data_IF_851459098052
#
_entry.id   IF_851459098052
#
_cell.length_a   1.000
_cell.length_b   1.000
_cell.length_c   1.000
_cell.angle_alpha   90.00
_cell.angle_beta   90.00
_cell.angle_gamma   90.00
#
_symmetry.space_group_name_H-M   'P 1'
#
loop_
_entity.id
_entity.type
_entity.pdbx_description
1 polymer ?
#
# COMPACT_ATOMS: atom_id res chain seq x y z
N UNK A 1 3.44 16.32 -107.82
CA UNK A 1 2.69 17.07 -106.89
C UNK A 1 2.10 15.70 -105.67
N UNK A 2 2.82 16.10 -104.41
CA UNK A 2 2.99 17.65 -103.77
C UNK A 2 4.09 16.84 -102.11
N UNK A 3 4.85 17.75 -101.73
CA UNK A 3 5.66 17.57 -100.33
C UNK A 3 4.87 17.39 -99.50
N UNK A 4 5.22 16.80 -98.41
CA UNK A 4 5.96 17.48 -97.13
C UNK A 4 6.53 16.46 -96.10
N UNK A 5 7.60 16.77 -96.05
CA UNK A 5 8.96 16.81 -94.64
C UNK A 5 7.98 17.33 -93.49
N UNK A 6 8.05 16.46 -92.32
CA UNK A 6 8.76 17.04 -90.86
C UNK A 6 8.18 16.17 -90.21
N UNK A 7 9.14 16.15 -88.93
CA UNK A 7 9.68 15.91 -87.52
C UNK A 7 8.62 16.07 -86.70
N UNK A 8 8.50 14.83 -85.75
CA UNK A 8 7.70 15.11 -84.27
C UNK A 8 8.42 13.44 -83.24
N UNK A 9 9.89 13.23 -83.31
CA UNK A 9 9.74 12.40 -81.96
C UNK A 9 9.18 13.54 -80.44
N UNK A 10 8.44 13.21 -79.73
CA UNK A 10 8.16 13.85 -78.31
C UNK A 10 7.40 12.54 -77.53
N UNK A 11 8.56 11.96 -77.27
CA UNK A 11 8.22 11.53 -75.92
C UNK A 11 7.71 12.43 -74.84
N UNK A 12 6.73 12.24 -74.38
CA UNK A 12 5.96 13.02 -73.38
C UNK A 12 6.17 11.77 -72.17
N UNK A 13 7.29 12.66 -71.59
CA UNK A 13 7.96 12.31 -70.31
C UNK A 13 7.24 13.26 -69.18
N UNK A 14 6.37 12.42 -68.14
CA UNK A 14 5.56 12.61 -67.12
C UNK A 14 7.12 13.19 -66.22
N UNK A 15 6.51 14.91 -65.40
CA UNK A 15 7.07 15.37 -64.66
C UNK A 15 8.32 14.82 -63.55
N UNK A 16 8.99 14.27 -63.22
CA UNK A 16 9.59 13.30 -61.94
C UNK A 16 8.31 14.14 -60.68
N UNK A 17 7.58 13.29 -59.75
CA UNK A 17 7.05 13.48 -58.63
C UNK A 17 8.31 14.06 -57.74
N UNK A 18 8.27 15.32 -57.09
CA UNK A 18 8.86 15.82 -56.16
C UNK A 18 9.33 14.59 -55.11
N UNK A 19 10.84 13.87 -54.49
CA UNK A 19 10.81 12.91 -53.80
C UNK A 19 10.79 13.33 -52.54
N UNK A 20 10.53 14.65 -51.85
CA UNK A 20 10.37 15.13 -50.52
C UNK A 20 8.67 15.66 -49.83
N UNK A 21 8.32 14.05 -49.78
CA UNK A 21 7.05 13.90 -48.60
C UNK A 21 8.19 13.51 -47.45
N UNK A 22 8.16 14.40 -46.85
CA UNK A 22 8.63 14.44 -45.37
C UNK A 22 8.04 12.75 -44.67
N UNK A 23 8.82 11.81 -44.70
CA UNK A 23 8.36 10.85 -44.34
C UNK A 23 7.82 11.06 -42.71
N UNK A 24 7.19 11.53 -41.95
CA UNK A 24 6.64 11.48 -40.44
C UNK A 24 6.98 10.04 -40.11
N UNK A 25 8.23 10.09 -39.36
CA UNK A 25 8.83 8.68 -38.94
C UNK A 25 7.75 8.99 -37.24
N UNK A 26 6.51 7.77 -37.52
CA UNK A 26 5.90 7.29 -36.53
C UNK A 26 7.03 6.93 -35.78
N UNK A 27 7.83 7.67 -34.80
CA UNK A 27 8.72 7.41 -33.53
C UNK A 27 7.67 6.26 -32.80
N UNK A 28 7.19 4.80 -32.99
CA UNK A 28 6.24 3.80 -32.43
C UNK A 28 6.74 3.94 -31.05
N UNK A 29 5.96 4.74 -30.43
CA UNK A 29 6.64 4.39 -28.61
C UNK A 29 6.48 3.56 -28.43
N UNK A 30 6.91 2.25 -28.43
CA UNK A 30 6.32 1.42 -27.65
C UNK A 30 6.08 1.39 -26.51
N UNK A 31 5.14 1.20 -26.04
CA UNK A 31 5.04 1.21 -24.28
C UNK A 31 5.81 0.60 -23.23
N UNK A 32 6.73 1.12 -22.65
CA UNK A 32 7.87 0.99 -22.09
C UNK A 32 7.58 0.17 -20.88
N UNK A 33 6.75 0.16 -20.83
CA UNK A 33 5.89 -0.86 -20.10
C UNK A 33 6.46 -2.57 -20.20
N UNK A 34 5.80 -3.15 -21.46
CA UNK A 34 5.99 -4.36 -22.26
C UNK A 34 7.49 -4.55 -22.46
N UNK A 35 8.23 -3.78 -22.46
CA UNK A 35 9.82 -3.91 -22.32
C UNK A 35 10.07 -4.45 -21.40
N UNK A 36 9.89 -3.58 -20.09
CA UNK A 36 10.47 -3.73 -19.00
C UNK A 36 10.16 -5.09 -18.10
N UNK A 37 8.75 -5.56 -18.59
CA UNK A 37 8.15 -6.94 -18.49
C UNK A 37 8.69 -8.16 -19.51
N UNK A 38 9.26 -7.58 -19.77
CA UNK A 38 10.13 -8.59 -21.07
C UNK A 38 11.66 -8.72 -20.28
N UNK A 39 12.37 -7.59 -20.24
CA UNK A 39 13.73 -7.17 -19.43
C UNK A 39 13.96 -8.41 -18.22
N UNK A 40 12.86 -8.19 -17.34
CA UNK A 40 13.28 -8.52 -15.88
C UNK A 40 12.96 -10.29 -16.01
N UNK A 41 12.11 -10.49 -17.00
CA UNK A 41 11.26 -12.08 -17.02
C UNK A 41 10.19 -11.94 -16.28
N UNK A 42 8.63 -11.98 -16.75
CA UNK A 42 7.90 -11.92 -16.02
C UNK A 42 7.65 -12.28 -14.73
N UNK A 43 7.91 -13.69 -14.05
CA UNK A 43 8.04 -14.20 -12.94
C UNK A 43 8.77 -13.25 -11.88
N UNK A 44 9.96 -12.39 -12.13
CA UNK A 44 10.63 -11.36 -11.35
C UNK A 44 9.69 -10.13 -11.46
N UNK A 45 9.40 -10.24 -12.30
CA UNK A 45 8.44 -8.47 -12.08
C UNK A 45 7.22 -8.60 -11.34
N UNK A 46 6.85 -9.67 -11.55
CA UNK A 46 5.56 -10.17 -10.56
C UNK A 46 6.12 -10.42 -9.11
N UNK A 47 7.34 -10.65 -8.63
CA UNK A 47 7.32 -10.89 -7.23
C UNK A 47 7.61 -9.53 -7.48
N UNK A 48 8.26 -8.42 -8.04
CA UNK A 48 8.91 -7.18 -7.44
C UNK A 48 7.50 -6.30 -6.70
N UNK A 49 6.86 -6.47 -7.86
CA UNK A 49 5.38 -5.89 -7.66
C UNK A 49 4.19 -6.48 -6.25
N UNK A 50 4.47 -7.35 -6.50
CA UNK A 50 3.77 -8.24 -4.99
C UNK A 50 4.84 -7.45 -3.64
N UNK A 51 6.41 -7.65 -4.01
CA UNK A 51 6.84 -6.84 -2.34
C UNK A 51 6.50 -6.03 -2.34
N UNK A 52 6.30 -5.14 -3.09
CA UNK A 52 6.21 -3.33 -3.34
C UNK A 52 4.85 -3.15 -2.74
N UNK A 53 4.08 -3.68 -3.08
CA UNK A 53 2.48 -4.01 -2.77
C UNK A 53 2.04 -4.39 -1.24
N UNK A 54 2.53 -5.31 -0.75
CA UNK A 54 2.99 -5.60 0.32
C UNK A 54 3.57 -5.05 1.62
N UNK A 55 4.77 -4.61 1.34
CA UNK A 55 5.56 -3.57 1.86
C UNK A 55 4.76 -2.28 1.90
N UNK A 56 4.22 -1.35 1.26
CA UNK A 56 3.11 -0.40 0.80
C UNK A 56 2.16 -0.93 2.01
N UNK A 57 1.63 -2.37 2.06
CA UNK A 57 0.58 -2.43 2.66
C UNK A 57 1.41 -2.32 4.63
N UNK A 58 1.96 -3.09 4.42
CA UNK A 58 2.71 -2.83 5.96
C UNK A 58 2.71 -1.44 6.40
N UNK A 59 3.41 -1.22 6.04
CA UNK A 59 3.73 0.80 6.47
C UNK A 59 2.39 1.52 6.40
N UNK A 60 0.97 1.15 5.53
CA UNK A 60 -0.18 1.46 6.26
C UNK A 60 -0.50 1.29 6.98
N UNK A 61 -0.76 0.01 7.10
CA UNK A 61 -1.10 -1.22 8.78
C UNK A 61 -0.22 -0.32 9.68
N UNK A 62 0.91 0.06 9.42
CA UNK A 62 1.54 0.68 10.75
C UNK A 62 1.79 1.71 11.14
N UNK A 63 1.51 2.21 9.92
CA UNK A 63 1.30 3.91 10.61
C UNK A 63 -0.02 4.25 11.00
N UNK A 64 -0.96 4.12 10.46
CA UNK A 64 -2.55 3.57 10.23
C UNK A 64 -3.32 3.91 11.79
N UNK A 65 -2.50 2.39 12.33
CA UNK A 65 -2.99 1.79 13.17
C UNK A 65 -2.31 2.26 14.45
N UNK A 66 -1.11 3.16 14.41
CA UNK A 66 -0.13 3.46 15.40
C UNK A 66 -0.87 3.68 16.63
N UNK A 67 -1.15 2.91 18.01
CA UNK A 67 -2.41 3.23 18.89
C UNK A 67 -1.08 4.60 19.68
N UNK A 68 0.54 5.06 19.45
CA UNK A 68 1.37 6.18 20.46
C UNK A 68 0.99 7.50 19.46
N UNK A 69 0.42 7.24 17.64
CA UNK A 69 0.19 8.34 17.63
C UNK A 69 -1.21 8.79 17.35
N UNK A 70 -2.34 8.29 17.91
CA UNK A 70 -3.51 8.53 18.57
C UNK A 70 -4.01 8.37 20.11
N UNK A 71 -3.28 9.18 20.66
CA UNK A 71 -3.83 9.70 22.54
C UNK A 71 -4.29 8.29 22.92
N UNK A 72 -3.68 7.24 23.03
CA UNK A 72 -4.53 6.29 23.51
C UNK A 72 -3.49 5.72 25.26
N UNK A 73 -2.64 6.65 25.10
CA UNK A 73 -1.99 6.92 26.06
C UNK A 73 -0.58 5.56 26.25
N UNK A 74 -0.01 5.00 27.40
CA UNK A 74 1.19 4.30 27.26
C UNK A 74 0.83 3.59 28.25
N UNK A 75 1.78 2.41 28.75
CA UNK A 75 1.28 1.66 29.84
C UNK A 75 2.46 2.12 30.97
N UNK A 76 3.27 3.04 30.64
CA UNK A 76 4.04 4.25 31.37
C UNK A 76 2.97 5.09 32.11
N UNK A 77 2.12 5.78 31.36
CA UNK A 77 1.20 7.00 31.90
C UNK A 77 0.04 6.61 32.58
N UNK A 78 -0.55 4.71 32.39
CA UNK A 78 -1.74 4.63 32.96
C UNK A 78 -1.21 4.08 34.53
N UNK A 79 -0.03 3.19 34.23
CA UNK A 79 0.58 3.40 35.61
C UNK A 79 0.74 4.28 36.78
N UNK A 80 1.11 5.98 36.21
CA UNK A 80 1.05 6.84 36.94
C UNK A 80 -0.28 7.25 37.14
N UNK A 81 -1.30 7.22 36.17
CA UNK A 81 -2.63 7.35 36.46
C UNK A 81 -3.42 6.70 37.79
N UNK A 82 -2.88 5.75 37.49
CA UNK A 82 -3.86 4.75 39.01
C UNK A 82 -2.94 5.15 40.12
N UNK A 83 -1.59 5.04 40.25
CA UNK A 83 -0.76 5.46 41.22
C UNK A 83 -1.17 6.75 42.07
N UNK A 84 -1.49 8.16 40.75
CA UNK A 84 -2.12 9.04 41.49
C UNK A 84 -3.41 9.12 41.68
N UNK A 85 -4.38 8.40 41.27
CA UNK A 85 -5.85 7.88 41.62
C UNK A 85 -5.92 7.26 42.70
N UNK A 86 -4.62 6.41 43.21
CA UNK A 86 -5.03 5.42 44.22
C UNK A 86 -4.25 6.37 45.42
N UNK A 87 -3.40 7.41 45.51
CA UNK A 87 -2.84 8.13 46.21
C UNK A 87 -4.01 9.36 46.65
N UNK A 88 -4.77 10.16 45.85
CA UNK A 88 -5.83 11.36 45.45
C UNK A 88 -6.89 10.61 46.59
N UNK A 89 -7.28 8.70 46.65
CA UNK A 89 -8.29 8.00 46.78
C UNK A 89 -7.96 7.38 48.18
N UNK A 90 -6.68 7.41 48.54
CA UNK A 90 -6.01 7.12 50.01
C UNK A 90 -6.35 8.51 50.90
N UNK A 91 -6.07 9.21 50.41
CA UNK A 91 -5.71 11.29 51.34
C UNK A 91 -7.45 11.20 51.34
N UNK A 92 -8.20 11.08 50.52
CA UNK A 92 -9.48 11.47 50.81
C UNK A 92 -10.54 10.65 51.80
N UNK A 93 -9.95 9.77 52.00
CA UNK A 93 -10.61 8.38 52.31
C UNK A 93 -10.18 8.50 53.81
N UNK A 94 -9.07 9.17 54.36
CA UNK A 94 -8.58 9.73 55.26
C UNK A 94 -9.28 10.67 56.34
N UNK A 95 -10.16 11.49 55.01
CA UNK A 95 -10.59 12.71 55.45
C UNK A 95 -12.22 12.65 55.76
N UNK A 96 -13.22 11.43 54.95
CA UNK A 96 -14.34 10.71 54.84
C UNK A 96 -14.46 9.79 55.30
N UNK A 97 -13.88 8.96 55.97
CA UNK A 97 -13.87 7.40 56.84
C UNK A 97 -15.50 7.50 57.68
N UNK A 98 -16.52 6.61 57.13
CA UNK A 98 -17.28 6.71 58.34
C UNK A 98 -18.39 7.57 57.95
N UNK A 99 -18.34 9.01 57.06
CA UNK A 99 -19.16 9.87 56.90
C UNK A 99 -19.66 9.50 55.86
N UNK A 100 -20.83 10.40 55.63
CA UNK A 100 -21.70 10.18 54.50
C UNK A 100 -21.12 10.66 53.21
N UNK A 101 -20.26 11.12 52.75
CA UNK A 101 -19.47 11.61 52.25
C UNK A 101 -18.91 10.76 51.39
N UNK A 102 -18.07 9.91 52.13
CA UNK A 102 -17.41 8.86 51.43
C UNK A 102 -17.81 8.30 50.11
N UNK A 103 -19.18 8.04 49.76
CA UNK A 103 -19.74 7.17 49.35
C UNK A 103 -19.22 8.14 47.65
N UNK A 104 -18.95 9.49 48.14
CA UNK A 104 -18.81 10.38 46.78
C UNK A 104 -17.32 9.88 46.49
N UNK A 105 -16.40 10.24 47.23
CA UNK A 105 -14.44 10.27 47.18
C UNK A 105 -14.73 8.32 46.22
N UNK A 106 -15.79 7.41 47.08
CA UNK A 106 -15.24 6.36 46.04
C UNK A 106 -15.86 6.49 44.79
N UNK A 107 -17.05 7.18 44.68
CA UNK A 107 -17.59 7.38 43.03
C UNK A 107 -16.13 8.28 42.83
N UNK A 108 -15.59 9.23 42.57
CA UNK A 108 -14.36 9.78 41.95
C UNK A 108 -13.81 8.74 41.37
N UNK A 109 -13.15 7.98 42.35
CA UNK A 109 -12.14 7.34 42.31
C UNK A 109 -12.44 6.22 41.29
N UNK A 110 -13.39 5.69 41.51
CA UNK A 110 -13.77 4.63 40.53
C UNK A 110 -14.32 5.61 38.69
N UNK A 111 -14.71 6.73 38.90
CA UNK A 111 -14.40 7.56 37.71
C UNK A 111 -12.98 7.75 37.09
N UNK A 112 -11.99 7.67 37.91
CA UNK A 112 -10.88 7.64 37.32
C UNK A 112 -10.43 6.57 37.46
N UNK A 113 -10.38 5.29 37.68
CA UNK A 113 -10.29 4.07 37.41
C UNK A 113 -10.86 3.51 36.12
N UNK A 114 -11.83 3.88 35.69
CA UNK A 114 -13.08 3.55 34.50
C UNK A 114 -12.53 4.38 33.44
N UNK A 115 -11.64 5.86 33.50
CA UNK A 115 -11.06 6.42 32.54
C UNK A 115 -9.65 6.04 31.88
N UNK A 116 -9.11 5.69 33.12
CA UNK A 116 -7.75 4.56 32.64
C UNK A 116 -8.22 3.18 31.94
N UNK A 117 -9.35 2.45 32.64
CA UNK A 117 -9.88 1.43 31.62
C UNK A 117 -10.14 1.74 30.21
N UNK A 118 -10.90 2.87 30.23
CA UNK A 118 -11.34 3.51 28.66
C UNK A 118 -10.22 3.18 27.61
N UNK A 119 -9.18 4.22 28.33
CA UNK A 119 -7.73 4.29 27.40
C UNK A 119 -6.94 3.20 27.12
N UNK A 120 -6.74 2.18 28.13
CA UNK A 120 -6.37 0.55 27.97
C UNK A 120 -6.92 -0.11 27.10
N UNK A 121 -8.97 -0.69 26.61
CA UNK A 121 -9.01 -0.91 25.98
C UNK A 121 -9.38 -0.42 24.47
N UNK A 122 -9.19 0.79 24.14
CA UNK A 122 -8.95 1.88 23.11
C UNK A 122 -7.59 1.70 23.00
N UNK A 123 -6.50 1.48 23.45
CA UNK A 123 -5.17 1.08 23.08
C UNK A 123 -4.90 -0.62 22.37
N UNK A 124 -5.44 -1.67 22.95
CA UNK A 124 -5.81 -3.30 23.12
C UNK A 124 -6.41 -2.96 21.37
N UNK A 125 -7.45 -2.51 21.80
CA UNK A 125 -8.29 -2.35 20.15
C UNK A 125 -7.75 -2.24 19.53
N UNK A 126 -6.94 -1.03 18.75
CA UNK A 126 -6.15 -0.61 18.25
C UNK A 126 -4.87 -1.11 17.81
N UNK A 127 -3.89 -2.03 19.05
CA UNK A 127 -3.38 -3.09 18.86
C UNK A 127 -3.35 -4.03 17.84
N UNK A 128 -4.20 -4.80 18.59
CA UNK A 128 -4.86 -5.73 18.11
C UNK A 128 -5.77 -5.58 16.36
N UNK A 129 -6.02 -4.43 15.75
CA UNK A 129 -6.20 -3.88 14.38
C UNK A 129 -5.35 -3.89 13.56
N UNK A 130 -4.35 -3.58 14.54
CA UNK A 130 -2.79 -3.00 13.68
C UNK A 130 -2.45 -4.52 13.37
N UNK A 131 -2.05 -5.14 14.27
CA UNK A 131 -1.62 -6.92 14.02
C UNK A 131 -2.76 -7.92 13.10
N UNK A 132 -3.29 -7.76 13.20
CA UNK A 132 -4.42 -8.22 12.55
C UNK A 132 -4.26 -7.91 10.89
N UNK A 133 -4.05 -6.45 11.13
CA UNK A 133 -3.71 -5.79 9.49
C UNK A 133 -2.31 -6.42 8.67
N UNK A 134 -1.38 -6.02 9.83
CA UNK A 134 -0.26 -6.54 9.31
C UNK A 134 0.10 -8.20 9.74
N UNK A 135 -0.65 -9.44 10.45
CA UNK A 135 -0.54 -10.44 10.13
C UNK A 135 -1.20 -11.18 8.44
N UNK A 136 -2.35 -10.06 7.93
CA UNK A 136 -3.14 -10.58 6.99
C UNK A 136 -2.36 -9.77 5.50
N UNK A 137 -1.45 -8.98 5.89
CA UNK A 137 -0.49 -8.37 4.96
C UNK A 137 0.57 -9.37 4.52
N UNK A 138 1.21 -10.02 5.75
CA UNK A 138 2.03 -10.89 5.49
C UNK A 138 1.53 -12.21 4.98
N UNK A 139 0.50 -12.86 5.06
CA UNK A 139 -0.69 -13.95 4.89
C UNK A 139 -0.70 -13.80 3.44
N UNK A 140 -0.99 -12.55 2.67
CA UNK A 140 -1.34 -12.38 1.62
C UNK A 140 -0.22 -12.34 0.78
N UNK A 141 1.17 -11.43 0.95
CA UNK A 141 2.53 -11.94 0.74
C UNK A 141 3.03 -13.20 0.49
N UNK A 142 3.20 -14.40 1.18
CA UNK A 142 3.06 -15.76 1.57
C UNK A 142 2.08 -16.33 0.01
N UNK A 143 1.26 -16.29 0.04
CA UNK A 143 -0.31 -16.48 -0.46
C UNK A 143 0.26 -15.90 -2.32
N UNK A 144 0.85 -15.18 -2.27
CA UNK A 144 1.18 -14.79 -3.21
C UNK A 144 2.33 -14.98 -3.83
N UNK A 145 3.51 -15.63 -3.44
CA UNK A 145 4.52 -15.83 -3.92
C UNK A 145 4.22 -17.29 -3.94
N UNK A 146 3.42 -18.39 -3.04
CA UNK A 146 3.18 -19.15 -3.42
C UNK A 146 2.59 -19.62 -4.79
N UNK A 147 1.54 -18.84 -5.07
CA UNK A 147 0.69 -18.91 -6.28
C UNK A 147 1.82 -18.15 -7.85
N UNK A 148 2.74 -17.66 -7.59
CA UNK A 148 3.96 -17.35 -8.58
C UNK A 148 4.57 -18.21 -8.80
N UNK A 149 5.18 -19.24 -7.70
CA UNK A 149 6.04 -20.38 -7.48
C UNK A 149 5.10 -21.90 -8.30
N UNK A 150 3.57 -21.23 -8.21
CA UNK A 150 2.97 -22.74 -8.90
C UNK A 150 2.71 -22.23 -10.21
N UNK A 151 2.72 -21.19 -10.86
CA UNK A 151 2.42 -20.67 -12.09
C UNK A 151 3.87 -21.15 -12.92
N UNK A 152 5.14 -20.52 -12.08
CA UNK A 152 5.97 -20.87 -12.69
C UNK A 152 6.06 -22.37 -12.86
N UNK A 153 6.23 -23.25 -12.05
CA UNK A 153 6.25 -25.29 -12.10
C UNK A 153 5.27 -25.82 -13.15
N UNK A 154 4.36 -24.75 -13.14
CA UNK A 154 3.32 -25.41 -14.60
C UNK A 154 3.63 -25.00 -15.64
N UNK A 155 4.31 -24.12 -16.12
CA UNK A 155 4.57 -23.37 -17.60
C UNK A 155 6.28 -24.31 -17.87
N UNK A 156 7.11 -24.12 -16.50
CA UNK A 156 8.00 -25.11 -17.29
C UNK A 156 8.22 -26.45 -17.25
N UNK A 157 7.11 -27.55 -16.22
CA UNK A 157 6.12 -28.43 -17.27
C UNK A 157 5.57 -28.70 -18.15
N UNK A 158 4.81 -27.29 -18.66
CA UNK A 158 4.60 -27.46 -20.01
C UNK A 158 5.91 -27.30 -21.56
N UNK A 159 6.65 -27.13 -20.85
CA UNK A 159 7.76 -26.51 -21.84
C UNK A 159 8.41 -27.63 -22.17
N UNK A 160 8.57 -28.70 -21.07
CA UNK A 160 9.45 -30.19 -21.06
C UNK A 160 9.01 -31.09 -21.80
N UNK A 161 7.45 -31.33 -22.39
CA UNK A 161 6.17 -32.14 -22.91
C UNK A 161 5.94 -32.14 -24.14
N UNK A 162 6.13 -30.70 -24.32
CA UNK A 162 5.70 -30.14 -26.56
C UNK A 162 7.11 -30.01 -26.67
#
# INVERSE_FOLDING_TARGET
MTSETTDGTASQALPPTPEHAPQFNEVRRKPKLKALVAAVGGPNFARILLGVVTALLLLLAWFGNNPNLIDSGSPSEWRSQLSSAAIKNEVNNGETEGAPQQSVVNGWYANDLAEVQASQNSYLARSSDRNGALTAAIGLGIAGELIIRGIERSNRRRKTVG
#
